data_IF_802850688163
#
_entry.id   IF_802850688163
#
_cell.length_a   1.000
_cell.length_b   1.000
_cell.length_c   1.000
_cell.angle_alpha   90.00
_cell.angle_beta   90.00
_cell.angle_gamma   90.00
#
_symmetry.space_group_name_H-M   'P 1'
#
loop_
_entity.id
_entity.type
_entity.pdbx_description
1 polymer ?
#
# COMPACT_ATOMS: atom_id res chain seq x y z
N UNK A 1 28.86 -43.21 -40.98
CA UNK A 1 29.49 -41.86 -41.32
C UNK A 1 27.66 -41.40 -41.39
N UNK A 2 27.74 -40.63 -40.03
CA UNK A 2 27.29 -39.36 -39.79
C UNK A 2 26.79 -39.03 -40.09
N UNK A 3 25.76 -37.77 -39.37
CA UNK A 3 24.92 -36.85 -39.44
C UNK A 3 24.50 -36.77 -38.03
N UNK A 4 24.74 -35.88 -37.37
CA UNK A 4 24.69 -35.43 -35.86
C UNK A 4 23.41 -34.77 -35.55
N UNK A 5 22.78 -34.91 -34.60
CA UNK A 5 21.46 -34.28 -34.04
C UNK A 5 21.32 -33.87 -32.44
N UNK A 6 21.93 -32.52 -32.80
CA UNK A 6 21.03 -31.56 -31.39
C UNK A 6 21.12 -31.48 -29.99
N UNK A 7 21.48 -30.46 -29.58
CA UNK A 7 21.03 -29.91 -28.27
C UNK A 7 22.08 -29.95 -27.00
N UNK A 8 23.06 -29.20 -26.74
CA UNK A 8 23.83 -28.94 -25.15
C UNK A 8 23.72 -27.20 -25.57
N UNK A 9 22.66 -26.80 -24.40
CA UNK A 9 23.35 -24.89 -23.62
C UNK A 9 24.62 -24.93 -23.70
N UNK A 10 25.43 -24.08 -24.07
CA UNK A 10 25.88 -22.98 -23.04
C UNK A 10 25.97 -21.44 -23.55
N UNK A 11 25.87 -20.38 -22.29
CA UNK A 11 26.14 -19.60 -21.95
C UNK A 11 27.31 -19.10 -22.51
N UNK A 12 27.84 -17.98 -23.02
CA UNK A 12 27.98 -16.61 -23.24
C UNK A 12 27.53 -15.48 -23.56
N UNK A 13 27.42 -14.36 -22.96
CA UNK A 13 28.03 -13.25 -22.39
C UNK A 13 27.92 -12.21 -23.44
N UNK A 14 27.21 -11.23 -23.36
CA UNK A 14 27.06 -10.00 -23.76
C UNK A 14 27.47 -8.99 -23.30
N UNK A 15 29.27 -9.03 -23.74
CA UNK A 15 30.10 -7.85 -23.37
C UNK A 15 28.88 -6.23 -23.94
N UNK A 16 28.78 -6.12 -22.82
CA UNK A 16 28.80 -3.80 -23.00
C UNK A 16 30.32 -3.46 -23.31
N UNK A 17 29.94 -2.87 -24.80
CA UNK A 17 31.35 -2.34 -25.22
C UNK A 17 30.15 -0.69 -25.23
N UNK A 18 30.89 -0.21 -24.32
CA UNK A 18 31.18 1.26 -24.00
C UNK A 18 31.18 1.91 -25.29
N UNK A 19 30.18 2.38 -26.14
CA UNK A 19 30.54 3.60 -26.91
C UNK A 19 29.94 4.82 -27.31
N UNK A 20 30.06 5.82 -26.93
CA UNK A 20 29.66 7.16 -27.52
C UNK A 20 29.59 7.45 -28.82
N UNK A 21 28.42 8.08 -29.01
CA UNK A 21 27.42 8.82 -30.39
C UNK A 21 27.47 8.07 -31.74
N UNK A 22 26.35 8.43 -32.21
CA UNK A 22 26.05 8.78 -33.48
C UNK A 22 25.76 7.34 -34.24
N UNK A 23 24.11 6.90 -35.15
CA UNK A 23 24.27 7.32 -36.19
C UNK A 23 22.54 6.91 -36.23
N UNK A 24 22.11 7.67 -37.15
CA UNK A 24 20.35 7.65 -37.49
C UNK A 24 20.45 6.76 -38.10
N UNK A 25 19.12 5.16 -37.63
CA UNK A 25 18.60 3.93 -38.96
C UNK A 25 16.98 4.49 -38.95
N UNK A 26 17.35 4.99 -40.27
CA UNK A 26 16.19 5.98 -40.80
C UNK A 26 15.12 4.56 -41.45
N UNK A 27 13.70 4.89 -41.08
CA UNK A 27 12.58 3.65 -41.22
C UNK A 27 12.12 4.69 -42.45
N UNK A 28 12.41 4.50 -43.33
CA UNK A 28 11.32 4.74 -44.56
C UNK A 28 10.32 3.72 -44.79
N UNK A 29 9.14 4.34 -44.21
CA UNK A 29 8.10 3.59 -44.98
C UNK A 29 7.51 4.12 -46.04
N UNK A 30 7.70 3.07 -47.10
CA UNK A 30 7.18 3.31 -48.44
C UNK A 30 5.51 4.11 -48.88
N UNK A 31 5.75 4.88 -48.33
CA UNK A 31 4.09 5.91 -49.36
C UNK A 31 4.13 6.05 -50.98
N UNK A 32 3.84 5.53 -51.37
CA UNK A 32 3.78 5.92 -53.53
C UNK A 32 3.15 7.11 -53.32
N UNK A 33 3.42 8.25 -53.52
CA UNK A 33 2.97 9.04 -53.63
C UNK A 33 2.66 9.63 -55.27
N UNK A 34 0.50 8.47 -55.73
CA UNK A 34 0.18 8.98 -56.94
C UNK A 34 -1.44 9.27 -56.19
N UNK A 35 -1.64 10.59 -57.26
CA UNK A 35 -3.58 11.22 -57.01
C UNK A 35 -3.16 12.26 -55.29
N UNK A 36 -3.43 13.12 -55.92
CA UNK A 36 -3.75 14.30 -54.93
C UNK A 36 -5.38 14.75 -55.16
N UNK A 37 -5.91 14.93 -54.32
CA UNK A 37 -7.39 14.92 -53.96
C UNK A 37 -7.35 16.49 -53.33
N UNK A 38 -6.49 17.95 -53.80
CA UNK A 38 -6.33 19.04 -53.43
C UNK A 38 -7.52 19.35 -52.95
N UNK A 39 -8.22 18.98 -51.32
CA UNK A 39 -8.85 19.49 -50.66
C UNK A 39 -9.11 18.89 -49.02
N UNK A 40 -7.56 18.79 -48.25
CA UNK A 40 -7.36 19.31 -46.77
C UNK A 40 -6.53 20.24 -46.35
N UNK A 41 -7.67 21.59 -45.69
CA UNK A 41 -7.36 22.64 -45.23
C UNK A 41 -5.63 22.43 -44.85
N UNK A 42 -4.90 23.50 -45.06
CA UNK A 42 -3.98 23.58 -44.85
C UNK A 42 -3.87 23.72 -42.63
N UNK A 43 -3.46 23.02 -42.53
CA UNK A 43 -3.63 23.50 -41.25
C UNK A 43 -2.20 23.81 -40.88
N UNK A 44 -2.16 25.06 -40.36
CA UNK A 44 -1.37 26.42 -40.07
C UNK A 44 -0.58 25.80 -39.08
N UNK A 45 0.96 25.45 -39.37
CA UNK A 45 1.81 24.72 -38.72
C UNK A 45 2.60 25.68 -37.36
N UNK A 46 1.68 26.93 -37.60
CA UNK A 46 2.48 27.84 -36.95
C UNK A 46 1.75 27.80 -35.76
N UNK A 47 0.45 27.76 -35.86
CA UNK A 47 -0.66 27.24 -34.51
C UNK A 47 -0.73 26.07 -33.39
N UNK A 48 0.08 25.47 -34.11
CA UNK A 48 0.28 24.29 -33.27
C UNK A 48 1.86 24.03 -32.22
N UNK A 49 2.92 24.80 -32.48
CA UNK A 49 4.30 24.80 -31.92
C UNK A 49 4.24 26.22 -30.76
N UNK A 50 3.04 26.79 -30.88
CA UNK A 50 2.69 27.91 -29.99
C UNK A 50 1.88 27.41 -28.48
N UNK A 51 1.03 26.34 -29.05
CA UNK A 51 0.57 25.02 -27.67
C UNK A 51 0.94 23.90 -27.47
N UNK A 52 2.40 23.71 -27.70
CA UNK A 52 2.84 22.59 -27.25
C UNK A 52 4.33 23.22 -26.19
N UNK A 53 4.14 24.06 -25.78
CA UNK A 53 4.63 25.26 -25.04
C UNK A 53 3.86 24.85 -23.06
N UNK A 54 3.11 24.58 -23.26
CA UNK A 54 2.14 23.88 -21.99
C UNK A 54 2.50 22.15 -21.47
N UNK A 55 3.10 21.96 -21.51
CA UNK A 55 3.81 20.23 -21.73
C UNK A 55 4.96 20.58 -20.82
N UNK A 56 5.56 21.59 -20.32
CA UNK A 56 6.16 21.92 -19.01
C UNK A 56 5.33 22.09 -17.97
N UNK A 57 5.27 20.75 -17.30
CA UNK A 57 4.34 20.43 -16.13
C UNK A 57 5.75 20.73 -14.99
N UNK A 58 5.62 21.62 -14.12
CA UNK A 58 5.99 21.93 -12.92
C UNK A 58 5.66 20.19 -12.34
N UNK A 59 6.91 20.08 -11.85
CA UNK A 59 6.80 18.40 -11.34
C UNK A 59 6.27 18.67 -10.17
N UNK A 60 4.73 17.78 -10.50
CA UNK A 60 3.79 17.63 -8.87
C UNK A 60 4.94 17.71 -7.64
N UNK A 61 4.14 17.99 -6.55
CA UNK A 61 5.16 18.12 -4.73
C UNK A 61 4.85 16.43 -4.27
N UNK A 62 4.08 15.22 -5.02
CA UNK A 62 4.71 13.89 -4.78
C UNK A 62 5.66 13.58 -5.72
N UNK A 63 6.10 14.00 -6.77
CA UNK A 63 6.90 13.57 -7.68
C UNK A 63 8.39 14.20 -7.29
N UNK A 64 8.00 15.44 -6.82
CA UNK A 64 9.32 16.10 -5.88
C UNK A 64 9.75 15.50 -4.62
N UNK A 65 8.78 14.86 -3.88
CA UNK A 65 9.14 14.41 -2.36
C UNK A 65 9.21 12.79 -2.81
N UNK A 66 9.13 11.63 -3.73
CA UNK A 66 9.16 10.75 -4.42
C UNK A 66 10.95 10.01 -4.29
N UNK A 67 11.94 10.96 -4.28
CA UNK A 67 13.12 10.28 -4.75
C UNK A 67 13.82 11.06 -3.40
N UNK A 68 13.60 11.20 -2.60
CA UNK A 68 13.98 12.31 -1.28
C UNK A 68 14.40 11.00 -0.63
N UNK A 69 15.44 11.51 0.65
CA UNK A 69 15.63 10.68 1.83
C UNK A 69 14.40 10.46 3.18
N UNK A 70 14.80 9.61 3.62
CA UNK A 70 13.64 9.29 4.84
C UNK A 70 14.06 10.73 5.69
N UNK A 71 12.58 11.43 5.73
CA UNK A 71 12.41 12.72 6.20
C UNK A 71 11.36 12.91 7.51
N UNK A 72 11.35 13.34 8.75
CA UNK A 72 10.15 13.18 9.83
C UNK A 72 9.89 14.44 10.14
N UNK A 73 10.46 15.98 9.15
CA UNK A 73 9.89 16.94 9.45
C UNK A 73 9.13 17.68 8.23
N UNK A 74 8.06 16.91 8.34
CA UNK A 74 7.23 17.30 7.56
C UNK A 74 6.09 18.92 7.74
N UNK A 75 5.87 19.71 7.08
CA UNK A 75 5.01 20.91 7.56
C UNK A 75 3.79 20.32 7.37
N UNK A 76 3.07 21.19 7.37
CA UNK A 76 1.30 21.50 6.97
C UNK A 76 1.37 21.18 5.57
N UNK A 77 1.86 21.91 4.94
CA UNK A 77 1.96 23.10 3.61
C UNK A 77 2.34 22.09 2.64
N UNK A 78 3.67 21.04 3.25
CA UNK A 78 3.93 20.31 2.30
C UNK A 78 3.25 19.15 1.86
N UNK A 79 2.52 18.58 2.83
CA UNK A 79 1.60 17.66 2.96
C UNK A 79 0.70 18.21 2.02
N UNK A 80 -0.30 18.69 1.96
CA UNK A 80 -1.23 19.47 1.83
C UNK A 80 -0.60 19.76 0.18
N UNK A 81 0.61 20.18 -0.46
CA UNK A 81 1.08 20.09 -1.85
C UNK A 81 0.92 18.66 -2.20
N UNK A 82 1.57 17.34 -1.32
CA UNK A 82 1.26 16.30 -1.48
C UNK A 82 -0.41 15.70 -2.25
N UNK A 83 -0.79 16.16 -1.24
CA UNK A 83 -2.08 15.70 -0.65
C UNK A 83 -3.50 16.47 -2.22
N UNK A 84 -2.68 18.06 -3.03
CA UNK A 84 -3.21 18.33 -4.05
C UNK A 84 -3.02 18.24 -5.45
N UNK A 85 -1.98 16.93 -5.52
CA UNK A 85 -1.11 16.66 -6.80
C UNK A 85 -2.47 15.96 -7.54
N UNK A 86 -2.02 16.14 -8.96
CA UNK A 86 -2.84 14.64 -9.78
C UNK A 86 -2.87 13.35 -9.19
N UNK A 87 -4.30 13.29 -9.10
CA UNK A 87 -4.00 11.85 -8.78
C UNK A 87 -3.40 10.41 -9.55
N UNK A 88 -3.26 10.53 -10.62
CA UNK A 88 -2.18 9.83 -11.54
C UNK A 88 -0.97 9.91 -11.35
N UNK A 89 -0.42 11.21 -11.16
CA UNK A 89 1.12 11.49 -10.31
C UNK A 89 1.18 11.08 -9.22
N UNK A 90 0.36 11.13 -7.88
CA UNK A 90 0.02 10.24 -6.63
C UNK A 90 0.20 8.83 -6.70
N UNK A 91 -0.37 8.93 -7.27
CA UNK A 91 -0.59 6.91 -7.61
C UNK A 91 1.15 6.15 -8.04
N UNK A 92 1.51 7.00 -9.01
CA UNK A 92 3.03 6.33 -9.38
C UNK A 92 3.80 6.98 -8.76
N UNK A 93 4.26 7.84 -8.09
CA UNK A 93 4.78 8.27 -7.24
C UNK A 93 4.53 7.31 -6.00
N UNK A 94 3.42 7.29 -5.36
CA UNK A 94 3.14 6.23 -4.52
C UNK A 94 4.24 4.51 -4.36
N UNK A 95 3.36 4.48 -5.92
CA UNK A 95 3.78 2.67 -5.83
C UNK A 95 5.83 2.86 -6.13
N UNK A 96 6.26 3.79 -6.94
CA UNK A 96 7.58 3.99 -6.77
C UNK A 96 8.09 4.24 -5.36
N UNK A 97 7.70 4.62 -3.95
CA UNK A 97 8.16 4.59 -3.17
C UNK A 97 7.99 3.36 -2.47
N UNK A 98 6.90 3.18 -2.71
CA UNK A 98 6.24 1.41 -2.18
C UNK A 98 7.43 0.53 -2.63
N UNK A 99 7.78 0.47 -4.21
CA UNK A 99 8.52 -0.60 -4.45
C UNK A 99 10.29 -0.63 -4.34
N UNK A 100 10.46 0.92 -3.46
CA UNK A 100 11.80 0.77 -3.27
C UNK A 100 12.34 0.82 -1.71
N UNK A 101 11.00 0.41 -1.17
CA UNK A 101 11.21 0.07 0.10
C UNK A 101 10.34 -1.04 1.13
N UNK A 102 9.89 -2.02 0.10
CA UNK A 102 9.50 -2.88 0.50
C UNK A 102 9.30 -4.04 -0.79
N UNK A 103 9.02 -5.22 -0.34
CA UNK A 103 8.93 -6.02 -1.26
C UNK A 103 7.52 -6.03 -1.91
N UNK A 104 6.93 -5.69 -3.34
CA UNK A 104 6.10 -5.21 -3.68
C UNK A 104 5.15 -6.37 -3.72
N UNK A 105 5.63 -7.72 -4.21
CA UNK A 105 5.55 -9.03 -3.99
C UNK A 105 4.70 -9.38 -2.38
N UNK A 106 4.69 -9.01 -1.89
CA UNK A 106 4.91 -9.33 -0.31
C UNK A 106 3.69 -8.63 0.51
N UNK A 107 2.62 -8.96 1.16
CA UNK A 107 1.56 -8.42 2.08
C UNK A 107 1.86 -9.19 3.67
N UNK A 108 1.45 -8.39 4.68
CA UNK A 108 1.55 -8.46 5.55
C UNK A 108 -0.17 -9.13 5.80
N UNK A 109 0.09 -10.46 6.46
CA UNK A 109 -1.77 -10.70 7.21
C UNK A 109 -1.72 -10.83 8.76
N UNK A 110 -2.69 -10.41 9.06
CA UNK A 110 -3.11 -9.83 10.15
C UNK A 110 -4.60 -10.70 10.42
N UNK A 111 -5.04 -11.16 11.70
CA UNK A 111 -6.34 -11.68 12.28
C UNK A 111 -6.63 -10.78 13.04
N UNK A 112 -7.79 -10.13 13.47
CA UNK A 112 -8.37 -9.32 14.12
C UNK A 112 -9.70 -9.99 14.98
N UNK A 113 -9.59 -10.28 16.54
CA UNK A 113 -10.69 -10.84 16.84
C UNK A 113 -11.07 -9.62 18.22
N UNK A 114 -12.56 -9.52 18.07
CA UNK A 114 -13.39 -8.45 18.64
C UNK A 114 -13.32 -9.29 20.09
N UNK A 115 -12.32 -8.73 21.58
CA UNK A 115 -12.53 -10.27 22.77
C UNK A 115 -13.64 -9.28 23.64
N UNK A 116 -14.28 -8.02 23.44
CA UNK A 116 -15.13 -7.57 23.68
C UNK A 116 -16.05 -6.70 23.02
N UNK A 117 -17.05 -6.73 22.51
CA UNK A 117 -17.71 -6.32 21.17
C UNK A 117 -19.18 -5.57 22.34
N UNK A 118 -19.36 -4.18 21.82
CA UNK A 118 -20.62 -3.33 21.89
C UNK A 118 -20.12 -2.24 23.08
N UNK A 119 -21.05 -1.35 23.92
CA UNK A 119 -21.27 -0.65 25.06
C UNK A 119 -20.29 -0.27 25.52
N UNK A 120 -19.32 0.46 24.81
CA UNK A 120 -18.25 1.77 24.42
C UNK A 120 -19.23 2.52 25.06
N UNK A 121 -18.25 3.49 26.02
CA UNK A 121 -18.64 4.87 26.67
C UNK A 121 -18.57 5.80 25.39
N UNK A 122 -17.70 5.62 25.14
CA UNK A 122 -17.37 6.75 23.80
C UNK A 122 -17.96 7.25 23.08
N UNK A 123 -18.02 8.64 22.55
CA UNK A 123 -19.40 9.10 21.38
C UNK A 123 -18.81 8.88 20.25
N UNK A 124 -17.78 7.84 19.95
CA UNK A 124 -17.25 8.41 18.08
C UNK A 124 -18.78 8.06 17.24
N UNK A 125 -18.75 8.89 16.33
CA UNK A 125 -20.00 9.08 15.61
C UNK A 125 -20.18 7.85 14.58
N UNK A 126 -18.82 7.63 14.49
CA UNK A 126 -18.68 6.40 13.40
C UNK A 126 -18.66 4.97 13.70
N UNK A 127 -18.64 4.57 15.08
CA UNK A 127 -18.08 3.63 15.80
C UNK A 127 -19.92 3.05 15.91
N UNK A 128 -19.93 1.87 15.39
CA UNK A 128 -21.13 1.01 15.93
C UNK A 128 -21.49 0.66 16.62
N UNK A 129 -20.23 0.41 18.25
CA UNK A 129 -20.33 -0.23 19.43
C UNK A 129 -20.68 0.52 20.16
N UNK A 130 -20.74 2.36 20.17
CA UNK A 130 -20.63 3.16 21.23
C UNK A 130 -21.72 3.03 21.96
N UNK A 131 -22.52 3.18 23.35
CA UNK A 131 -23.57 3.12 23.33
C UNK A 131 -24.04 4.60 23.64
N UNK A 132 -24.32 5.82 23.00
CA UNK A 132 -24.22 6.71 22.71
C UNK A 132 -25.76 6.96 22.05
N UNK A 133 -25.39 5.62 20.86
CA UNK A 133 -26.35 5.35 19.82
C UNK A 133 -27.10 4.15 19.72
N UNK A 134 -28.00 4.10 18.99
CA UNK A 134 -28.59 3.19 18.76
C UNK A 134 -28.42 2.20 17.70
N UNK A 135 -27.32 1.04 17.68
CA UNK A 135 -27.36 0.20 16.83
C UNK A 135 -27.64 -1.29 16.95
N UNK A 136 -27.25 -1.99 15.71
CA UNK A 136 -27.86 -3.23 15.62
C UNK A 136 -26.60 -4.28 16.77
N UNK A 137 -25.49 -3.58 17.04
CA UNK A 137 -24.51 -4.08 17.64
C UNK A 137 -24.88 -4.12 19.14
N UNK A 138 -25.45 -5.40 19.95
CA UNK A 138 -25.24 -5.84 21.43
C UNK A 138 -24.41 -6.00 22.16
N UNK A 139 -24.35 -5.15 23.20
CA UNK A 139 -23.24 -5.51 24.27
C UNK A 139 -23.18 -7.34 24.52
N UNK A 140 -21.55 -7.57 24.46
CA UNK A 140 -21.02 -9.07 24.69
C UNK A 140 -20.42 -8.77 26.19
N UNK A 141 -20.48 -9.47 26.70
CA UNK A 141 -19.19 -9.88 27.93
C UNK A 141 -17.97 -10.09 26.97
N UNK A 142 -17.24 -10.06 27.87
CA UNK A 142 -15.45 -10.45 27.50
C UNK A 142 -15.27 -11.44 27.45
N UNK A 143 -14.67 -12.41 26.55
CA UNK A 143 -14.37 -13.18 25.83
C UNK A 143 -13.40 -14.22 26.69
N UNK A 144 -13.73 -15.43 26.74
CA UNK A 144 -12.57 -15.73 28.04
C UNK A 144 -11.47 -16.30 27.26
N UNK A 145 -10.33 -16.17 28.27
CA UNK A 145 -8.76 -16.32 28.09
C UNK A 145 -8.98 -17.67 26.57
N UNK A 146 -9.21 -18.37 27.16
CA UNK A 146 -9.13 -19.88 26.28
C UNK A 146 -9.63 -19.88 25.12
N UNK A 147 -10.93 -18.98 25.06
CA UNK A 147 -11.47 -18.41 23.43
C UNK A 147 -10.56 -17.98 22.55
N UNK A 148 -9.79 -16.84 23.29
CA UNK A 148 -9.11 -16.01 22.29
C UNK A 148 -7.68 -17.24 22.41
N UNK A 149 -7.22 -17.79 22.88
CA UNK A 149 -6.28 -18.66 22.65
C UNK A 149 -6.86 -19.73 21.73
N UNK A 150 -7.33 -20.42 21.53
CA UNK A 150 -8.09 -21.40 20.45
C UNK A 150 -8.36 -20.29 19.24
N UNK A 151 -8.54 -19.29 19.22
CA UNK A 151 -8.98 -18.38 17.60
C UNK A 151 -7.45 -17.73 17.95
N UNK A 152 -6.83 -17.56 18.28
CA UNK A 152 -5.26 -17.40 18.12
C UNK A 152 -4.53 -18.48 17.44
N UNK A 153 -4.69 -20.00 18.33
CA UNK A 153 -4.23 -20.76 17.58
C UNK A 153 -5.14 -20.93 15.83
N UNK A 154 -6.30 -20.67 15.47
CA UNK A 154 -6.54 -21.15 14.89
C UNK A 154 -6.23 -20.04 13.26
N UNK A 155 -6.12 -19.00 14.26
CA UNK A 155 -5.35 -17.62 13.02
C UNK A 155 -4.41 -18.07 12.64
N UNK A 156 -3.31 -18.63 13.55
CA UNK A 156 -1.63 -19.12 13.13
C UNK A 156 -1.82 -20.09 12.11
N UNK A 157 -2.87 -21.23 12.54
CA UNK A 157 -2.85 -22.77 11.57
C UNK A 157 -3.42 -21.61 10.11
N UNK A 158 -4.31 -20.84 10.00
CA UNK A 158 -4.73 -19.90 8.82
C UNK A 158 -3.74 -19.21 7.98
N UNK A 159 -2.24 -19.19 8.15
CA UNK A 159 -0.82 -18.32 8.12
C UNK A 159 -0.79 -16.98 8.87
N UNK A 160 -2.03 -16.75 9.61
CA UNK A 160 -1.81 -15.01 10.26
C UNK A 160 -0.18 -15.05 10.60
N UNK A 161 0.62 -13.84 10.23
CA UNK A 161 1.55 -13.19 10.89
C UNK A 161 1.46 -12.55 12.05
N UNK A 162 -0.04 -12.47 12.31
CA UNK A 162 0.14 -11.52 13.84
C UNK A 162 -1.65 -11.50 14.55
N UNK A 163 -1.82 -11.74 15.58
CA UNK A 163 -2.59 -11.70 16.27
C UNK A 163 -3.61 -10.64 16.64
N UNK A 164 -4.29 -9.88 16.58
CA UNK A 164 -4.76 -8.65 16.94
C UNK A 164 -6.12 -9.14 18.37
N UNK A 165 -6.19 -8.33 19.03
CA UNK A 165 -7.06 -8.17 19.75
C UNK A 165 -7.84 -6.59 20.47
N UNK A 166 -9.28 -6.74 19.68
CA UNK A 166 -9.96 -5.13 20.38
C UNK A 166 -11.04 -5.14 21.28
N UNK A 167 -10.96 -4.44 22.27
CA UNK A 167 -12.14 -4.01 23.47
C UNK A 167 -12.63 -3.15 23.25
N UNK A 168 -13.72 -3.11 23.15
CA UNK A 168 -14.94 -1.48 22.94
C UNK A 168 -14.56 -1.28 24.33
N UNK A 169 -14.11 -0.39 25.01
CA UNK A 169 -13.54 0.46 26.48
C UNK A 169 -12.90 1.44 25.85
N UNK A 170 -12.76 2.77 26.95
CA UNK A 170 -12.01 3.52 26.87
C UNK A 170 -10.34 3.40 27.21
N UNK A 171 -10.20 2.66 28.32
CA UNK A 171 -9.04 2.40 29.06
C UNK A 171 -8.60 0.96 29.38
N UNK A 172 -7.56 0.27 29.30
CA UNK A 172 -6.91 -0.88 29.99
C UNK A 172 -7.83 -1.81 30.74
N UNK A 173 -8.16 -0.54 31.95
CA UNK A 173 -8.30 -1.13 33.42
C UNK A 173 -10.31 -0.88 32.90
N UNK A 174 -11.08 -1.26 31.98
CA UNK A 174 -12.16 -1.37 31.95
C UNK A 174 -13.14 -0.29 32.42
N UNK A 175 -14.43 -0.64 32.93
CA UNK A 175 -15.33 -0.17 33.39
C UNK A 175 -14.91 -0.07 34.97
N UNK A 176 -15.00 0.83 35.41
CA UNK A 176 -14.68 1.22 37.17
C UNK A 176 -16.20 1.26 37.19
N UNK A 177 -17.30 0.15 37.56
CA UNK A 177 -18.64 0.46 37.67
C UNK A 177 -19.19 -0.59 38.66
N UNK A 178 -19.62 -0.40 40.41
CA UNK A 178 -20.22 -1.51 41.21
C UNK A 178 -20.87 -2.32 40.13
N UNK A 179 -19.99 -3.82 40.42
CA UNK A 179 -20.74 -5.23 40.23
C UNK A 179 -19.43 -5.65 40.14
N UNK A 180 -19.41 -6.97 40.84
CA UNK A 180 -18.47 -8.15 40.81
C UNK A 180 -18.43 -8.46 39.76
N UNK A 181 -17.14 -7.72 39.10
CA UNK A 181 -16.83 -8.39 37.39
C UNK A 181 -14.82 -8.76 37.26
N UNK A 182 -14.55 -9.86 37.34
CA UNK A 182 -12.89 -10.33 37.50
C UNK A 182 -12.19 -9.31 36.85
N UNK A 183 -11.55 -9.26 38.27
CA UNK A 183 -10.25 -8.44 38.55
C UNK A 183 -9.05 -8.31 37.05
N UNK A 184 -9.41 -9.44 36.31
CA UNK A 184 -8.79 -9.94 34.89
C UNK A 184 -8.91 -9.35 33.85
N UNK A 185 -8.27 -8.06 34.12
CA UNK A 185 -7.68 -7.28 32.51
C UNK A 185 -6.23 -7.91 32.38
N UNK A 186 -6.58 -8.49 31.40
CA UNK A 186 -5.29 -9.08 30.87
C UNK A 186 -4.03 -8.03 30.19
N UNK A 187 -4.04 -7.22 31.11
CA UNK A 187 -2.68 -6.01 31.12
C UNK A 187 -1.33 -6.96 30.35
N UNK A 188 -1.47 -8.08 30.55
CA UNK A 188 -0.52 -9.04 30.19
C UNK A 188 -0.87 -10.40 29.06
N UNK A 189 -1.34 -9.97 28.43
CA UNK A 189 -1.94 -10.75 27.41
C UNK A 189 -0.69 -10.94 25.58
N UNK A 190 0.05 -10.54 26.38
CA UNK A 190 1.17 -11.04 25.64
C UNK A 190 1.40 -12.40 25.83
N UNK A 191 0.93 -12.87 24.77
CA UNK A 191 0.88 -14.37 24.41
C UNK A 191 2.75 -14.81 23.74
N UNK A 192 3.60 -14.67 24.67
CA UNK A 192 4.73 -15.53 23.40
C UNK A 192 4.59 -16.80 23.14
N UNK A 193 3.93 -16.78 22.06
CA UNK A 193 3.78 -18.05 20.70
C UNK A 193 4.96 -18.25 20.70
N UNK A 194 5.63 -19.27 21.38
CA UNK A 194 6.79 -19.85 21.46
C UNK A 194 7.69 -19.96 20.10
N UNK A 195 6.98 -19.82 19.13
CA UNK A 195 7.82 -20.16 17.74
C UNK A 195 7.53 -19.01 16.70
N UNK A 196 7.38 -17.85 16.99
CA UNK A 196 7.86 -16.97 16.05
C UNK A 196 8.67 -16.28 16.15
N UNK A 197 9.87 -16.18 15.34
CA UNK A 197 11.21 -15.39 15.15
C UNK A 197 10.83 -13.98 15.20
N UNK A 198 11.94 -13.01 16.02
CA UNK A 198 11.46 -12.05 16.73
C UNK A 198 11.05 -10.77 16.02
N UNK A 199 9.73 -10.45 15.77
CA UNK A 199 9.13 -9.39 15.28
C UNK A 199 8.30 -8.74 16.67
N UNK A 200 8.77 -7.82 16.85
CA UNK A 200 8.05 -6.32 17.36
C UNK A 200 6.65 -6.54 17.51
N UNK A 201 5.51 -7.06 18.43
CA UNK A 201 4.51 -7.21 18.94
C UNK A 201 4.28 -5.48 18.99
N UNK A 202 3.41 -4.58 18.35
CA UNK A 202 3.47 -3.11 18.35
C UNK A 202 1.77 -3.09 19.17
N UNK A 203 1.84 -2.75 20.38
CA UNK A 203 0.47 -2.39 20.47
C UNK A 203 0.39 -0.94 20.61
N UNK A 204 -1.16 -1.36 19.49
CA UNK A 204 -1.94 0.29 19.41
C UNK A 204 -2.44 0.32 20.70
#
# INVERSE_FOLDING_TARGET
MSFTSLRSLSTRAIQITNNKNAALLNCTRLYTAASTPAKFATIDESARVQKQMAFGRDLSAAANNAHGELRFDWKKEEIEAIYHSPIMELLYHGANVHRMHFDPLAVQQCTLLSIKTGGCSEDCKYCPQSSSYSTVVKAQKMLDTGEVLEAARAAKAAGSTRFCMGAAWRDLAGRKGTGKGSTDTPTNLFVPLPQLHPLPILFS
#
